data_IF_173481867272
#
_entry.id   IF_173481867272
#
_cell.length_a   1.000
_cell.length_b   1.000
_cell.length_c   1.000
_cell.angle_alpha   90.00
_cell.angle_beta   90.00
_cell.angle_gamma   90.00
#
_symmetry.space_group_name_H-M   'P 1'
#
loop_
_entity.id
_entity.type
_entity.pdbx_description
1 polymer ?
#
# COMPACT_ATOMS: atom_id res chain seq x y z
N UNK A 1 11.17 12.58 4.99
CA UNK A 1 11.50 10.65 4.09
C UNK A 1 12.07 11.33 3.05
N UNK A 2 13.48 10.05 3.03
CA UNK A 2 13.86 10.11 2.15
C UNK A 2 13.21 8.90 1.47
N UNK A 3 13.18 9.30 -0.17
CA UNK A 3 12.80 8.32 -0.91
C UNK A 3 12.62 7.11 -1.21
N UNK A 4 14.08 7.00 -0.27
CA UNK A 4 15.19 5.43 -0.33
C UNK A 4 14.82 4.74 0.43
N UNK A 5 13.82 5.01 1.62
CA UNK A 5 13.37 3.90 2.41
C UNK A 5 11.95 3.88 2.37
N UNK A 6 11.35 3.34 1.45
CA UNK A 6 10.62 2.47 1.05
C UNK A 6 11.00 1.16 1.06
N UNK A 7 9.91 0.46 1.69
CA UNK A 7 9.73 -0.96 1.47
C UNK A 7 8.25 -1.75 0.42
N UNK A 8 9.21 -3.01 0.25
CA UNK A 8 7.57 -2.99 -0.59
C UNK A 8 7.07 -3.99 0.35
N UNK A 9 5.52 -3.61 -0.04
CA UNK A 9 4.68 -3.73 1.28
C UNK A 9 3.56 -5.47 1.16
N UNK A 10 4.43 -6.23 0.00
CA UNK A 10 4.06 -7.47 -0.14
C UNK A 10 5.24 -8.30 -1.20
N UNK A 11 5.16 -9.03 -1.42
CA UNK A 11 6.06 -10.09 -2.21
C UNK A 11 5.25 -10.60 -3.13
N UNK A 12 5.27 -10.68 -4.72
CA UNK A 12 4.44 -11.23 -5.78
C UNK A 12 4.38 -10.46 -6.58
N UNK A 13 3.70 -10.62 -8.00
CA UNK A 13 3.93 -10.10 -9.28
C UNK A 13 2.95 -8.79 -9.71
N UNK A 14 3.37 -7.68 -10.10
CA UNK A 14 2.95 -6.36 -10.47
C UNK A 14 2.19 -7.00 -11.50
N UNK A 15 0.88 -6.84 -11.55
CA UNK A 15 -0.16 -7.66 -12.89
C UNK A 15 -1.06 -6.26 -13.18
N UNK A 16 -0.81 -5.06 -12.14
CA UNK A 16 -1.47 -3.51 -13.35
C UNK A 16 -0.35 -2.36 -12.59
N UNK A 17 0.16 -1.98 -13.51
CA UNK A 17 0.63 -0.51 -13.29
C UNK A 17 -0.15 0.34 -12.98
N UNK A 18 0.91 1.59 -12.76
CA UNK A 18 0.56 2.66 -12.50
C UNK A 18 -0.15 3.22 -13.65
N UNK A 19 -0.93 3.70 -13.85
CA UNK A 19 -1.75 4.81 -15.32
C UNK A 19 -1.57 6.18 -14.90
N UNK A 20 -1.09 7.13 -15.75
CA UNK A 20 -1.75 8.62 -15.97
C UNK A 20 -2.60 8.75 -16.73
N UNK A 21 -3.53 7.39 -17.70
CA UNK A 21 -4.84 7.75 -18.65
C UNK A 21 -5.78 7.90 -17.57
N UNK A 22 -6.89 8.83 -17.92
CA UNK A 22 -8.55 8.36 -17.47
C UNK A 22 -8.38 7.35 -17.39
N UNK A 23 -9.34 7.08 -15.93
CA UNK A 23 -9.56 5.81 -15.59
C UNK A 23 -8.77 4.87 -15.03
N UNK A 24 -7.18 5.49 -15.02
CA UNK A 24 -6.14 4.21 -15.21
C UNK A 24 -5.85 3.92 -13.87
N UNK A 25 -4.99 3.36 -13.35
CA UNK A 25 -4.88 2.53 -12.33
C UNK A 25 -3.80 3.60 -11.39
N UNK A 26 -4.13 3.95 -10.29
CA UNK A 26 -3.63 4.83 -9.23
C UNK A 26 -2.46 4.31 -8.17
N UNK A 27 -2.04 3.32 -8.87
CA UNK A 27 -0.99 2.47 -7.83
C UNK A 27 -0.66 1.67 -8.42
N UNK A 28 -0.09 0.44 -7.79
CA UNK A 28 -0.13 -0.79 -8.40
C UNK A 28 -1.02 -2.17 -7.49
N UNK A 29 -1.07 -3.03 -8.73
CA UNK A 29 -1.78 -4.44 -7.96
C UNK A 29 -1.04 -4.98 -8.11
N UNK A 30 -0.99 -5.94 -6.35
CA UNK A 30 0.73 -7.01 -6.67
C UNK A 30 -0.39 -8.41 -6.30
N UNK A 31 -0.22 -9.12 -6.88
CA UNK A 31 -0.89 -10.70 -7.23
C UNK A 31 -0.31 -11.11 -5.69
N UNK A 32 -0.85 -12.47 -5.31
CA UNK A 32 -0.55 -12.53 -4.00
C UNK A 32 -2.05 -14.15 -3.99
N UNK A 33 -1.42 -14.48 -2.38
CA UNK A 33 -2.49 -15.46 -1.75
C UNK A 33 -3.27 -14.90 -0.68
N UNK A 34 -4.17 -15.45 -0.67
CA UNK A 34 -5.51 -15.04 0.36
C UNK A 34 -4.67 -15.11 1.75
N UNK A 35 -4.79 -14.17 2.63
CA UNK A 35 -3.68 -14.42 4.00
C UNK A 35 -2.30 -14.12 3.96
N UNK A 36 -1.92 -13.93 2.69
CA UNK A 36 -0.36 -13.40 2.52
C UNK A 36 -0.31 -12.18 3.32
N UNK A 37 0.66 -12.14 4.34
CA UNK A 37 0.89 -10.61 4.92
C UNK A 37 1.14 -9.35 3.93
N UNK A 38 0.51 -7.95 4.60
CA UNK A 38 0.90 -6.89 4.03
C UNK A 38 1.74 -6.61 5.08
N UNK A 39 2.49 -5.54 4.24
CA UNK A 39 3.47 -4.78 5.30
C UNK A 39 3.57 -3.08 5.22
N UNK A 40 3.46 -2.43 6.38
CA UNK A 40 4.13 -1.08 6.21
C UNK A 40 5.03 -0.34 5.04
N UNK A 41 4.87 0.23 4.56
CA UNK A 41 5.98 0.48 3.43
C UNK A 41 6.96 1.66 4.32
N UNK A 42 6.34 2.08 4.93
CA UNK A 42 7.25 3.12 5.94
C UNK A 42 7.13 3.46 7.17
N UNK A 43 7.64 3.94 8.50
CA UNK A 43 7.06 4.06 9.46
C UNK A 43 6.62 5.37 9.54
N UNK A 44 4.76 5.19 9.80
CA UNK A 44 4.46 6.51 10.37
C UNK A 44 3.36 6.25 11.24
N UNK A 45 2.03 7.12 10.78
CA UNK A 45 1.14 7.14 11.58
C UNK A 45 -0.72 6.61 10.45
N UNK A 46 -0.98 5.37 11.03
CA UNK A 46 -2.31 5.06 10.44
C UNK A 46 -3.27 6.51 10.67
N UNK A 47 -4.00 6.52 9.69
CA UNK A 47 -4.82 7.84 9.55
C UNK A 47 -6.18 7.17 9.15
N UNK A 48 -6.21 6.08 8.57
CA UNK A 48 -7.59 6.14 8.01
C UNK A 48 -7.80 4.64 8.31
N UNK A 49 -8.73 3.23 8.80
CA UNK A 49 -8.99 2.34 8.93
C UNK A 49 -10.56 1.88 8.25
N UNK A 50 -10.64 1.42 6.95
CA UNK A 50 -12.23 1.14 7.17
C UNK A 50 -12.63 0.28 5.63
N UNK A 51 -13.69 0.49 5.39
CA UNK A 51 -14.37 -0.06 3.86
C UNK A 51 -15.59 1.02 3.13
N UNK A 52 -14.95 2.14 3.80
CA UNK A 52 -16.00 3.45 3.70
C UNK A 52 -16.19 3.53 2.18
N UNK A 53 -14.47 3.49 1.37
CA UNK A 53 -14.01 4.17 0.10
C UNK A 53 -14.54 3.07 -0.85
N UNK A 54 -15.84 3.22 -1.74
CA UNK A 54 -15.74 2.59 -2.99
C UNK A 54 -14.50 2.18 -3.35
N UNK A 55 -15.04 1.11 -3.60
CA UNK A 55 -13.84 0.74 -5.09
C UNK A 55 -12.51 0.25 -3.59
N UNK A 56 -12.04 0.10 -2.82
CA UNK A 56 -11.00 -0.09 -2.16
C UNK A 56 -11.09 -1.20 -1.62
N UNK A 57 -12.11 -1.47 -1.10
CA UNK A 57 -12.78 -2.79 0.00
C UNK A 57 -12.19 -2.51 1.56
N UNK A 58 -11.55 -3.08 2.30
CA UNK A 58 -10.82 -3.22 3.57
C UNK A 58 -9.34 -2.14 3.33
N UNK A 59 -9.43 -0.68 3.60
CA UNK A 59 -8.28 0.11 3.36
C UNK A 59 -7.98 0.63 4.13
N UNK A 60 -6.40 0.56 4.34
CA UNK A 60 -5.29 1.23 5.16
C UNK A 60 -4.73 2.33 4.38
N UNK A 61 -5.07 3.78 5.57
CA UNK A 61 -4.25 4.89 4.72
C UNK A 61 -2.71 5.04 6.00
N UNK A 62 -1.46 4.95 5.58
CA UNK A 62 -0.23 5.54 6.74
C UNK A 62 0.24 6.61 6.41
N UNK A 63 -0.04 7.80 7.33
CA UNK A 63 0.61 9.42 6.67
C UNK A 63 2.04 9.06 7.29
N UNK A 64 3.52 9.34 6.59
CA UNK A 64 4.63 8.95 6.85
C UNK A 64 5.18 10.54 6.85
N UNK A 65 4.81 11.24 6.80
CA UNK A 65 5.22 12.84 6.79
C UNK A 65 4.22 13.97 5.89
N UNK A 66 4.07 15.19 6.25
CA UNK A 66 3.49 16.08 5.50
C UNK A 66 3.24 16.34 4.20
N UNK A 67 3.94 15.19 3.85
CA UNK A 67 3.76 15.56 2.23
C UNK A 67 3.29 13.76 1.99
N UNK A 68 3.71 12.74 2.24
CA UNK A 68 3.60 10.91 2.28
C UNK A 68 2.82 10.38 2.52
N UNK A 69 1.71 9.82 1.87
CA UNK A 69 0.64 9.09 2.50
C UNK A 69 0.71 7.63 1.45
N UNK A 70 0.79 6.69 2.55
CA UNK A 70 0.42 5.17 1.62
C UNK A 70 -0.52 4.57 1.52
N UNK A 71 -0.91 4.06 1.20
CA UNK A 71 -2.69 3.22 1.01
C UNK A 71 -2.65 1.78 0.41
N UNK A 72 -3.33 1.18 1.20
CA UNK A 72 -2.96 -0.32 1.40
C UNK A 72 -4.34 -1.09 0.70
N UNK A 73 -4.82 -1.94 -0.17
CA UNK A 73 -6.61 -1.88 -0.40
C UNK A 73 -7.03 -3.46 -0.73
N UNK A 74 -7.82 -3.78 -0.92
CA UNK A 74 -8.64 -5.08 -0.87
C UNK A 74 -7.95 -5.62 0.18
N UNK A 75 -7.58 -5.58 1.42
CA UNK A 75 -7.38 -6.47 2.32
C UNK A 75 -8.20 -7.34 2.88
N UNK A 76 -7.69 -8.51 3.47
CA UNK A 76 -8.81 -9.31 3.70
C UNK A 76 -8.87 -9.25 5.61
N UNK A 77 -8.09 -8.66 6.56
CA UNK A 77 -7.98 -8.46 7.65
C UNK A 77 -6.78 -7.42 7.72
N UNK A 78 -7.59 -6.51 8.82
CA UNK A 78 -7.15 -5.47 9.12
C UNK A 78 -6.38 -5.23 10.67
N UNK A 79 -5.22 -4.86 10.86
CA UNK A 79 -4.68 -5.78 11.77
C UNK A 79 -4.04 -4.40 12.81
N UNK A 80 -4.50 -3.00 12.46
CA UNK A 80 -3.92 -1.97 12.93
C UNK A 80 -5.49 -1.11 12.66
N UNK A 81 -5.31 -0.31 13.86
CA UNK A 81 -6.08 0.76 14.25
C UNK A 81 -5.94 2.47 14.11
N UNK A 82 -6.76 3.59 13.63
CA UNK A 82 -6.87 4.52 13.27
C UNK A 82 -5.90 5.19 14.78
N UNK A 83 -4.95 6.09 14.24
CA UNK A 83 -4.27 6.35 15.54
C UNK A 83 -2.90 5.87 15.71
N UNK A 84 -2.78 4.74 15.29
CA UNK A 84 -1.98 3.18 15.54
C UNK A 84 -0.68 3.65 15.01
N UNK A 85 0.99 4.41 15.84
CA UNK A 85 1.98 4.77 15.22
C UNK A 85 2.35 2.50 14.61
N UNK A 86 3.14 2.80 13.38
CA UNK A 86 3.86 1.64 13.10
C UNK A 86 5.41 1.97 12.49
N UNK A 87 5.87 1.03 12.28
CA UNK A 87 7.26 1.03 11.79
C UNK A 87 7.18 0.27 10.35
N UNK A 88 8.36 0.76 9.79
CA UNK A 88 8.83 0.19 8.15
C UNK A 88 8.39 -1.64 8.32
N UNK A 89 8.46 -1.89 7.40
CA UNK A 89 7.76 -3.54 7.35
C UNK A 89 6.86 -3.85 8.86
N UNK A 90 6.29 -3.89 9.40
CA UNK A 90 5.74 -4.14 10.59
C UNK A 90 4.18 -4.73 9.90
N UNK A 91 3.98 -5.66 9.64
CA UNK A 91 2.72 -5.88 9.56
C UNK A 91 1.28 -5.50 9.36
N UNK A 92 0.44 -5.07 8.86
CA UNK A 92 -0.69 -4.30 9.48
C UNK A 92 -1.68 -5.00 8.97
N UNK A 93 -1.92 -5.78 7.93
CA UNK A 93 -2.99 -6.49 7.24
C UNK A 93 -2.39 -7.88 6.41
N UNK A 94 -3.74 -8.26 6.30
CA UNK A 94 -3.71 -9.90 5.13
C UNK A 94 -4.15 -9.34 3.56
N UNK A 95 -3.60 -9.72 3.01
CA UNK A 95 -3.89 -9.89 1.22
C UNK A 95 -5.72 -10.93 0.98
N UNK A 96 -6.20 -10.09 1.04
CA UNK A 96 -7.39 -10.18 0.50
C UNK A 96 -8.39 -10.04 -1.39
N UNK A 97 -9.26 -10.00 -0.98
CA UNK A 97 -10.36 -9.77 -2.57
C UNK A 97 -10.91 -8.99 -2.53
N UNK A 98 -11.34 -7.88 -1.28
CA UNK A 98 -12.42 -7.38 -1.25
C UNK A 98 -12.57 -5.94 -2.21
N UNK A 99 -13.44 -6.35 -2.21
CA UNK A 99 -13.71 -4.89 -3.98
C UNK A 99 -13.08 -5.18 -4.58
N UNK A 100 -12.62 -6.58 -5.19
CA UNK A 100 -11.49 -6.67 -6.10
C UNK A 100 -12.38 -8.27 -6.65
N UNK A 101 -12.16 -8.60 -7.92
CA UNK A 101 -12.28 -9.59 -8.75
C UNK A 101 -10.93 -10.79 -8.53
N UNK A 102 -9.75 -10.72 -7.77
CA UNK A 102 -9.34 -11.42 -7.68
C UNK A 102 -8.20 -11.13 -6.41
N UNK A 103 -7.65 -12.02 -6.05
CA UNK A 103 -6.83 -11.79 -4.44
C UNK A 103 -5.39 -10.68 -5.06
N UNK A 104 -5.42 -9.65 -4.66
CA UNK A 104 -4.31 -8.65 -4.54
C UNK A 104 -4.30 -7.94 -3.59
N UNK A 105 -2.74 -6.87 -3.97
CA UNK A 105 -3.08 -6.15 -2.65
C UNK A 105 -2.90 -4.53 -4.04
N UNK A 106 -3.52 -3.49 -3.59
CA UNK A 106 -3.39 -2.35 -3.89
C UNK A 106 -3.08 -1.44 -3.73
N UNK A 107 -2.10 -0.99 -4.09
CA UNK A 107 -1.00 -0.52 -3.39
C UNK A 107 -0.94 1.17 -3.77
N UNK A 108 -0.87 2.28 -3.05
CA UNK A 108 -0.11 3.87 -3.93
C UNK A 108 0.65 4.41 -2.68
N UNK A 109 1.31 5.17 -3.31
CA UNK A 109 2.05 6.38 -3.01
C UNK A 109 1.26 7.45 -3.41
N UNK A 110 1.42 8.39 -2.35
CA UNK A 110 0.55 9.66 -2.47
C UNK A 110 1.82 11.02 -1.90
N UNK A 111 2.23 11.56 -3.28
CA UNK A 111 2.90 13.02 -2.75
C UNK A 111 1.79 14.37 -2.40
N UNK A 112 1.58 14.87 -1.88
CA UNK A 112 0.58 15.71 -1.56
C UNK A 112 -0.81 15.42 -2.09
N UNK A 113 -1.15 14.60 -1.63
CA UNK A 113 -2.40 13.99 -2.16
C UNK A 113 -2.38 13.69 -3.11
N UNK A 114 -1.42 13.84 -3.69
CA UNK A 114 -1.42 13.11 -5.44
C UNK A 114 -0.50 11.35 -5.85
N UNK A 115 -1.69 10.81 -6.57
CA UNK A 115 -0.73 9.29 -6.33
C UNK A 115 -0.18 9.65 -7.34
N UNK A 116 1.44 8.72 -7.07
CA UNK A 116 2.66 9.16 -8.13
C UNK A 116 3.22 7.55 -8.04
N UNK A 117 3.78 7.31 -9.28
CA UNK A 117 3.89 5.67 -9.73
C UNK A 117 4.75 5.10 -7.99
N UNK A 118 4.42 4.52 -7.71
CA UNK A 118 5.43 3.49 -6.51
C UNK A 118 6.39 2.83 -7.11
N UNK A 119 6.60 2.11 -8.34
CA UNK A 119 7.79 1.96 -9.13
C UNK A 119 9.02 2.37 -8.78
N UNK A 120 8.38 4.07 -9.02
CA UNK A 120 9.50 5.07 -8.76
C UNK A 120 10.43 5.36 -7.77
N UNK A 121 9.93 4.64 -6.31
CA UNK A 121 10.06 4.81 -4.92
C UNK A 121 10.39 3.29 -4.69
N UNK A 122 9.86 2.58 -5.14
CA UNK A 122 10.35 0.94 -4.37
C UNK A 122 11.32 0.62 -4.79
N UNK A 123 12.58 -0.06 -4.12
CA UNK A 123 13.58 -0.34 -4.32
C UNK A 123 13.05 -1.79 -5.48
N UNK A 124 14.41 -2.34 -6.14
CA UNK A 124 13.95 -3.49 -6.99
C UNK A 124 13.49 -4.56 -5.95
N UNK A 125 12.75 -5.15 -6.36
CA UNK A 125 11.77 -6.49 -5.76
C UNK A 125 12.92 -7.51 -5.17
N UNK A 126 12.74 -8.03 -4.03
CA UNK A 126 14.01 -9.14 -3.10
C UNK A 126 15.15 -7.87 -2.70
N UNK A 127 15.61 -6.47 -3.10
CA UNK A 127 16.64 -5.55 -2.49
C UNK A 127 15.89 -5.15 -1.32
N UNK A 128 17.11 -4.83 -0.44
CA UNK A 128 16.87 -4.18 0.74
C UNK A 128 16.37 -2.01 0.50
N UNK A 129 15.86 -1.58 1.36
CA UNK A 129 15.84 -0.38 1.20
C UNK A 129 17.22 0.43 0.91
N UNK A 130 17.70 1.58 0.30
CA UNK A 130 18.26 2.53 0.51
C UNK A 130 18.19 3.49 1.08
N UNK A 131 18.76 3.61 2.74
CA UNK A 131 18.02 4.55 3.47
C UNK A 131 19.27 4.65 4.47
#
# INVERSE_FOLDING_TARGET
MGQRCWRWPTSGKVVLPYSTTDGGNKGIDIAGTRGQPVYAAGAGKVVYVGNQLRGYGNLIMIKHSEDYITAYAHNDKLMVNNGQSVKAGQQIATMGSTDADSVRLHFQIRYRATAIDPLRYLPPQGSKPKC
#
